data_IF_975633863690
#
_entry.id   IF_975633863690
#
_cell.length_a   1.000
_cell.length_b   1.000
_cell.length_c   1.000
_cell.angle_alpha   90.00
_cell.angle_beta   90.00
_cell.angle_gamma   90.00
#
_symmetry.space_group_name_H-M   'P 1'
#
loop_
_entity.id
_entity.type
_entity.pdbx_description
1 polymer ?
#
# COMPACT_ATOMS: atom_id res chain seq x y z
N UNK A 1 20.65 -36.19 -28.17
CA UNK A 1 19.45 -37.22 -27.03
C UNK A 1 20.11 -36.62 -25.78
N UNK A 2 19.54 -35.30 -25.13
CA UNK A 2 19.84 -34.61 -24.05
C UNK A 2 19.39 -35.26 -22.68
N UNK A 3 20.10 -35.98 -22.02
CA UNK A 3 19.55 -36.40 -20.82
C UNK A 3 19.61 -35.57 -19.77
N UNK A 4 17.97 -35.35 -19.41
CA UNK A 4 17.56 -33.84 -18.22
C UNK A 4 18.19 -34.69 -16.77
N UNK A 5 19.59 -34.04 -16.16
CA UNK A 5 19.84 -34.68 -14.73
C UNK A 5 18.70 -34.15 -13.98
N UNK A 6 17.84 -34.89 -13.46
CA UNK A 6 17.13 -34.72 -11.97
C UNK A 6 17.93 -34.31 -11.00
N UNK A 7 17.72 -32.90 -10.62
CA UNK A 7 18.29 -32.33 -9.29
C UNK A 7 17.92 -32.86 -8.37
N UNK A 8 17.89 -34.12 -7.44
CA UNK A 8 17.21 -34.31 -6.10
C UNK A 8 17.67 -33.15 -4.86
N UNK A 9 16.99 -32.54 -4.43
CA UNK A 9 16.87 -31.41 -3.20
C UNK A 9 16.32 -32.17 -1.70
N UNK A 10 17.34 -31.84 -0.99
CA UNK A 10 17.25 -32.09 0.45
C UNK A 10 16.94 -30.78 1.59
N UNK A 11 16.60 -30.69 2.71
CA UNK A 11 16.61 -30.02 3.77
C UNK A 11 17.78 -29.88 4.77
N UNK A 12 18.32 -28.82 4.57
CA UNK A 12 19.37 -28.52 5.56
C UNK A 12 18.99 -28.93 7.09
N UNK A 13 19.49 -29.50 7.98
CA UNK A 13 18.80 -29.46 9.56
C UNK A 13 19.59 -28.38 10.24
N UNK A 14 20.14 -27.66 9.82
CA UNK A 14 21.21 -26.57 10.79
C UNK A 14 20.35 -25.01 10.23
N UNK A 15 20.08 -24.79 9.15
CA UNK A 15 19.28 -23.77 8.45
C UNK A 15 17.97 -23.73 7.67
N UNK A 16 17.47 -25.31 7.81
CA UNK A 16 15.75 -25.54 7.46
C UNK A 16 15.92 -24.99 6.16
N UNK A 17 16.58 -24.30 4.98
CA UNK A 17 16.47 -24.24 3.41
C UNK A 17 16.92 -25.64 2.81
N UNK A 18 16.35 -25.66 1.81
CA UNK A 18 16.10 -26.77 0.60
C UNK A 18 17.07 -26.16 -0.46
N UNK A 19 18.14 -27.14 -0.32
CA UNK A 19 19.45 -27.27 -1.11
C UNK A 19 19.50 -28.18 -2.33
N UNK A 20 20.50 -28.37 -2.74
CA UNK A 20 20.39 -29.60 -3.88
C UNK A 20 21.10 -30.43 -3.20
N UNK A 21 21.26 -31.46 -3.40
CA UNK A 21 21.74 -33.24 -2.81
C UNK A 21 23.40 -32.89 -2.85
N UNK A 22 24.19 -32.04 -2.04
CA UNK A 22 25.66 -32.09 -2.26
C UNK A 22 26.19 -32.54 -0.53
N UNK A 23 27.54 -32.68 -0.79
CA UNK A 23 28.01 -33.34 0.49
C UNK A 23 27.71 -31.84 1.82
N UNK A 24 27.98 -30.48 1.24
CA UNK A 24 28.10 -29.32 2.67
C UNK A 24 26.60 -28.34 1.95
N UNK A 25 26.24 -27.95 2.77
CA UNK A 25 25.36 -27.51 2.98
C UNK A 25 25.40 -25.90 1.87
N UNK A 26 25.18 -24.91 1.02
CA UNK A 26 25.87 -23.69 0.27
C UNK A 26 25.59 -22.26 1.28
N UNK A 27 24.51 -22.71 1.79
CA UNK A 27 24.08 -21.51 2.59
C UNK A 27 25.25 -21.52 3.85
N UNK A 28 25.38 -22.37 4.81
CA UNK A 28 25.61 -22.46 6.50
C UNK A 28 26.81 -23.51 6.38
N UNK A 29 27.67 -24.16 5.28
CA UNK A 29 28.60 -24.82 5.41
C UNK A 29 28.54 -26.50 6.53
N UNK A 30 27.34 -26.92 6.67
CA UNK A 30 26.95 -28.35 7.55
C UNK A 30 27.48 -29.08 6.38
N UNK A 31 27.88 -30.46 6.71
CA UNK A 31 27.73 -31.20 6.11
C UNK A 31 27.02 -32.22 6.62
N UNK A 32 26.05 -32.53 5.33
CA UNK A 32 24.50 -32.91 4.86
C UNK A 32 25.03 -34.51 4.96
N UNK A 33 24.57 -35.57 6.08
CA UNK A 33 24.75 -36.81 6.07
C UNK A 33 23.56 -37.46 5.27
N UNK A 34 24.14 -38.49 4.29
CA UNK A 34 22.61 -39.01 3.27
C UNK A 34 22.25 -39.68 3.75
N UNK A 35 22.39 -39.92 5.81
CA UNK A 35 21.38 -41.04 5.93
C UNK A 35 19.60 -40.32 6.47
N UNK A 36 19.72 -38.92 6.38
CA UNK A 36 18.29 -38.78 7.37
C UNK A 36 17.51 -38.05 5.64
N UNK A 37 16.54 -39.09 4.97
CA UNK A 37 15.94 -38.46 3.93
C UNK A 37 14.51 -38.63 4.66
N UNK A 38 14.56 -37.14 5.43
CA UNK A 38 12.90 -36.99 6.26
C UNK A 38 11.89 -36.54 4.51
N UNK A 39 11.18 -37.59 4.21
CA UNK A 39 9.88 -37.06 2.98
C UNK A 39 9.25 -36.15 3.74
N UNK A 40 9.79 -34.94 2.45
CA UNK A 40 9.28 -33.51 2.31
C UNK A 40 7.32 -34.09 2.61
N UNK A 41 6.63 -34.04 3.57
CA UNK A 41 5.09 -33.35 3.44
C UNK A 41 5.22 -32.23 2.54
N UNK A 42 4.69 -31.71 1.00
CA UNK A 42 4.15 -30.78 0.80
C UNK A 42 3.86 -29.43 1.76
N UNK A 43 4.42 -28.37 1.80
CA UNK A 43 4.19 -26.94 2.58
C UNK A 43 2.93 -25.78 1.98
N UNK A 44 2.04 -26.77 1.15
CA UNK A 44 0.99 -25.85 0.69
C UNK A 44 -0.19 -25.64 1.66
N UNK A 45 -0.09 -25.73 3.02
CA UNK A 45 -1.10 -25.95 3.60
C UNK A 45 -1.67 -24.41 4.45
N UNK A 46 -0.49 -23.71 5.03
CA UNK A 46 0.11 -22.18 5.49
C UNK A 46 -0.81 -21.08 4.72
N UNK A 47 -0.76 -21.24 3.19
CA UNK A 47 -1.64 -20.42 2.38
C UNK A 47 -3.58 -20.62 2.36
N UNK A 48 -3.08 -21.77 2.45
CA UNK A 48 -4.95 -22.21 2.41
C UNK A 48 -5.67 -21.45 3.78
N UNK A 49 -5.25 -21.37 4.75
CA UNK A 49 -5.56 -21.54 6.01
C UNK A 49 -6.02 -19.89 6.28
N UNK A 50 -5.08 -18.75 5.89
CA UNK A 50 -5.42 -17.44 5.72
C UNK A 50 -6.46 -17.35 4.76
N UNK A 51 -6.54 -17.76 3.57
CA UNK A 51 -7.73 -17.83 2.42
C UNK A 51 -8.87 -18.53 2.74
N UNK A 52 -8.79 -19.17 3.82
CA UNK A 52 -10.06 -20.04 4.25
C UNK A 52 -10.44 -18.92 5.56
N UNK A 53 -9.86 -18.46 6.56
CA UNK A 53 -10.20 -17.48 7.42
C UNK A 53 -11.08 -16.30 6.64
N UNK A 54 -10.38 -15.98 5.91
CA UNK A 54 -11.23 -14.57 5.15
C UNK A 54 -12.25 -14.85 4.57
N UNK A 55 -12.22 -15.80 4.02
CA UNK A 55 -13.39 -16.42 3.10
C UNK A 55 -15.11 -16.68 4.62
N UNK A 56 -14.49 -17.44 5.38
CA UNK A 56 -15.49 -17.60 6.71
C UNK A 56 -15.68 -16.46 7.41
N UNK A 57 -14.57 -15.26 7.58
CA UNK A 57 -15.15 -13.99 8.08
C UNK A 57 -16.33 -13.48 6.98
N UNK A 58 -16.12 -13.24 5.83
CA UNK A 58 -17.33 -12.87 5.64
C UNK A 58 -18.28 -13.55 4.56
N UNK A 59 -18.49 -15.19 5.01
CA UNK A 59 -19.27 -16.20 5.33
C UNK A 59 -20.33 -15.45 6.40
N UNK A 60 -20.02 -15.28 7.62
CA UNK A 60 -19.85 -14.69 8.94
C UNK A 60 -21.05 -13.37 8.70
N UNK A 61 -20.34 -12.42 7.88
CA UNK A 61 -20.68 -11.01 7.76
C UNK A 61 -21.79 -10.89 6.90
N UNK A 62 -22.27 -12.75 5.99
CA UNK A 62 -23.40 -12.32 4.66
C UNK A 62 -24.52 -12.91 5.79
N UNK A 63 -24.08 -13.86 6.82
CA UNK A 63 -25.19 -14.85 7.78
C UNK A 63 -26.09 -13.26 8.22
N UNK A 64 -25.20 -12.78 9.21
CA UNK A 64 -25.26 -12.03 9.64
C UNK A 64 -26.62 -10.93 9.36
N UNK A 65 -26.26 -10.10 7.51
CA UNK A 65 -27.58 -9.20 6.81
C UNK A 65 -28.63 -10.25 6.89
N UNK A 66 -28.73 -11.46 6.82
CA UNK A 66 -29.94 -11.87 6.31
C UNK A 66 -30.81 -12.22 7.61
N UNK A 67 -30.45 -12.15 9.03
CA UNK A 67 -31.34 -11.80 9.94
C UNK A 67 -31.62 -10.67 10.19
N UNK A 68 -32.59 -10.18 9.51
CA UNK A 68 -33.19 -9.17 10.42
C UNK A 68 -34.36 -9.55 11.22
N UNK A 69 -34.78 -9.41 11.93
CA UNK A 69 -36.18 -10.16 12.89
C UNK A 69 -37.10 -9.77 12.63
N UNK A 70 -37.61 -10.86 12.34
CA UNK A 70 -38.96 -11.79 12.08
C UNK A 70 -40.30 -11.07 13.03
N UNK A 71 -40.61 -9.74 12.95
CA UNK A 71 -41.69 -9.32 13.58
C UNK A 71 -42.95 -10.71 13.69
N UNK A 72 -43.61 -11.31 14.34
CA UNK A 72 -45.03 -11.34 14.93
C UNK A 72 -44.99 -11.50 16.48
N UNK A 73 -46.34 -11.31 16.74
CA UNK A 73 -47.61 -11.44 15.96
C UNK A 73 -48.69 -10.92 16.42
N UNK A 74 -50.15 -10.91 15.74
CA UNK A 74 -51.45 -10.56 16.00
C UNK A 74 -52.54 -11.07 14.96
N UNK A 75 -53.65 -11.36 15.22
CA UNK A 75 -54.54 -12.78 15.04
C UNK A 75 -55.71 -12.42 14.24
N UNK A 76 -55.97 -12.63 13.50
CA UNK A 76 -57.73 -12.93 13.28
C UNK A 76 -58.32 -11.49 12.76
N UNK A 77 -59.34 -11.47 11.26
CA UNK A 77 -59.99 -12.94 11.31
C UNK A 77 -60.78 -12.23 9.49
N UNK A 78 -61.40 -13.19 9.27
CA UNK A 78 -62.55 -13.39 7.95
C UNK A 78 -62.80 -12.22 6.96
N UNK A 79 -62.34 -12.78 5.39
CA UNK A 79 -63.03 -13.50 4.73
C UNK A 79 -64.04 -13.52 3.56
N UNK A 80 -63.75 -13.39 2.19
CA UNK A 80 -64.19 -13.51 1.19
C UNK A 80 -64.06 -13.77 -0.08
N UNK A 81 -63.74 -14.74 -0.74
CA UNK A 81 -63.77 -15.41 -2.26
C UNK A 81 -63.12 -14.15 -3.34
N UNK A 82 -62.53 -14.63 -3.97
CA UNK A 82 -62.27 -14.51 -5.74
C UNK A 82 -63.21 -14.25 -6.45
N UNK A 83 -62.68 -14.10 -8.13
CA UNK A 83 -61.50 -13.71 -8.55
C UNK A 83 -61.43 -12.87 -9.45
N UNK A 84 -60.39 -13.07 -10.99
CA UNK A 84 -59.58 -11.87 -11.17
C UNK A 84 -60.79 -11.46 -12.66
N UNK A 85 -59.70 -9.76 -12.44
CA UNK A 85 -59.53 -9.32 -14.06
C UNK A 85 -58.46 -8.43 -14.18
N UNK A 86 -57.71 -8.80 -15.84
CA UNK A 86 -56.45 -7.56 -16.21
C UNK A 86 -57.26 -6.45 -17.08
N UNK A 87 -57.16 -5.37 -16.84
CA UNK A 87 -56.99 -4.63 -17.87
C UNK A 87 -55.76 -3.19 -18.00
N UNK A 88 -55.46 -3.05 -19.08
CA UNK A 88 -56.07 -1.83 -19.59
C UNK A 88 -54.77 -2.01 -20.90
N UNK A 89 -55.40 -1.40 -22.29
CA UNK A 89 -55.43 -0.73 -23.34
C UNK A 89 -56.94 -0.85 -23.99
N UNK A 90 -57.57 0.23 -24.83
CA UNK A 90 -57.53 1.45 -24.89
C UNK A 90 -58.41 1.97 -25.64
N UNK A 91 -58.63 2.93 -25.42
CA UNK A 91 -59.64 3.66 -26.71
C UNK A 91 -61.07 4.74 -26.17
N UNK A 92 -60.91 6.48 -25.48
CA UNK A 92 -61.40 7.33 -26.63
C UNK A 92 -63.59 7.13 -26.59
N UNK A 93 -62.85 8.63 -26.44
CA UNK A 93 -64.13 9.63 -26.39
C UNK A 93 -64.73 10.18 -25.42
N UNK A 94 -65.31 11.78 -25.48
CA UNK A 94 -65.80 12.53 -25.01
C UNK A 94 -67.42 12.21 -24.51
N UNK A 95 -68.03 13.38 -24.06
CA UNK A 95 -68.04 14.68 -23.72
C UNK A 95 -68.68 14.86 -22.52
N UNK A 96 -68.46 16.58 -22.98
CA UNK A 96 -68.96 17.82 -21.41
C UNK A 96 -69.92 17.23 -20.24
N UNK A 97 -69.86 18.06 -19.03
CA UNK A 97 -70.79 19.31 -19.12
C UNK A 97 -70.17 20.22 -17.79
N UNK A 98 -70.72 20.82 -17.74
CA UNK A 98 -69.72 22.29 -16.57
C UNK A 98 -71.08 21.98 -15.62
N UNK A 99 -70.04 22.42 -14.20
CA UNK A 99 -70.45 23.47 -13.22
C UNK A 99 -69.38 23.64 -12.46
N UNK A 100 -68.81 25.26 -12.41
CA UNK A 100 -68.59 26.04 -11.48
C UNK A 100 -69.42 27.03 -10.05
N UNK A 101 -69.24 26.44 -9.00
CA UNK A 101 -68.27 28.06 -8.32
C UNK A 101 -67.41 27.94 -7.57
N UNK A 102 -66.37 27.77 -7.17
CA UNK A 102 -65.95 29.39 -6.55
C UNK A 102 -65.50 29.75 -5.51
N UNK A 103 -64.09 29.78 -5.04
CA UNK A 103 -63.56 30.76 -4.16
C UNK A 103 -64.03 30.67 -2.55
N UNK A 104 -63.52 29.67 -1.47
CA UNK A 104 -62.87 30.02 -0.31
C UNK A 104 -61.07 30.00 0.16
N UNK A 105 -60.62 31.06 0.62
CA UNK A 105 -59.47 31.67 1.11
C UNK A 105 -59.35 31.32 2.30
N UNK A 106 -57.87 31.29 2.80
CA UNK A 106 -57.24 30.65 4.41
C UNK A 106 -56.51 29.47 4.44
N UNK A 107 -54.95 29.17 4.61
CA UNK A 107 -53.83 30.24 5.18
C UNK A 107 -52.58 29.85 4.91
N UNK A 108 -51.84 29.87 4.85
CA UNK A 108 -50.61 29.79 4.90
C UNK A 108 -50.07 29.63 6.51
N UNK A 109 -49.24 28.28 6.78
CA UNK A 109 -48.83 28.27 7.81
C UNK A 109 -47.17 28.22 7.27
N UNK A 110 -46.57 28.83 7.55
CA UNK A 110 -44.77 28.71 7.73
C UNK A 110 -44.01 27.60 7.99
N UNK A 111 -43.49 26.23 7.65
CA UNK A 111 -42.65 25.62 8.44
C UNK A 111 -41.58 25.95 7.82
N UNK A 112 -40.38 26.28 9.14
CA UNK A 112 -39.24 26.26 9.04
C UNK A 112 -38.20 24.77 8.14
N UNK A 113 -37.78 25.12 7.66
CA UNK A 113 -36.63 23.40 7.48
C UNK A 113 -35.96 23.99 8.43
N UNK A 114 -36.30 23.42 9.35
CA UNK A 114 -34.71 22.28 10.35
C UNK A 114 -33.89 21.98 9.39
N UNK A 115 -32.75 22.63 9.41
CA UNK A 115 -31.61 22.12 8.73
C UNK A 115 -31.27 20.52 9.78
N UNK A 116 -31.24 19.55 8.76
CA UNK A 116 -30.58 18.36 9.54
C UNK A 116 -29.34 18.06 9.32
N UNK A 117 -28.36 19.14 9.51
CA UNK A 117 -26.66 18.99 9.46
C UNK A 117 -26.81 17.13 9.37
N UNK A 118 -26.59 16.72 8.85
CA UNK A 118 -25.68 15.23 8.50
C UNK A 118 -24.25 15.62 9.10
N UNK A 119 -24.26 15.57 10.38
CA UNK A 119 -22.90 15.29 10.89
C UNK A 119 -21.64 14.27 10.42
N UNK A 120 -20.95 14.87 9.86
CA UNK A 120 -19.88 13.98 9.49
C UNK A 120 -19.47 13.35 10.67
N UNK A 121 -19.05 11.78 10.85
CA UNK A 121 -18.51 11.53 11.59
C UNK A 121 -17.52 10.88 10.68
N UNK A 122 -16.61 11.55 10.46
CA UNK A 122 -15.06 11.02 9.98
C UNK A 122 -14.14 11.60 11.06
N UNK A 123 -14.20 10.96 12.36
CA UNK A 123 -13.12 10.71 12.77
C UNK A 123 -12.51 9.27 12.61
N UNK A 124 -11.66 9.71 11.73
CA UNK A 124 -10.53 8.48 11.55
C UNK A 124 -9.56 8.55 12.75
N UNK A 125 -9.61 7.20 13.77
CA UNK A 125 -9.33 7.22 14.59
C UNK A 125 -7.52 6.66 13.91
N UNK A 126 -7.13 7.71 13.76
CA UNK A 126 -5.14 7.71 13.72
C UNK A 126 -4.75 6.64 14.14
N UNK A 127 -4.64 5.51 14.07
CA UNK A 127 -3.61 4.29 14.28
C UNK A 127 -2.61 4.76 14.82
N UNK A 128 -2.30 4.72 16.32
CA UNK A 128 -1.10 4.92 16.70
C UNK A 128 0.43 4.33 16.12
N UNK A 129 0.79 5.50 15.03
CA UNK A 129 2.16 5.66 14.04
C UNK A 129 2.82 5.93 15.09
N UNK A 130 3.66 4.61 15.95
CA UNK A 130 4.71 5.06 16.29
C UNK A 130 5.53 5.69 16.26
N UNK A 131 6.27 6.74 16.22
CA UNK A 131 7.32 7.56 15.51
C UNK A 131 8.58 6.79 15.48
N UNK A 132 8.86 5.94 14.37
CA UNK A 132 9.76 4.83 13.79
C UNK A 132 11.18 5.89 14.36
N UNK A 133 12.40 5.22 14.25
CA UNK A 133 13.45 5.55 14.28
C UNK A 133 13.99 4.69 12.87
N UNK A 134 13.82 5.82 11.67
CA UNK A 134 14.83 5.11 10.74
C UNK A 134 16.20 4.68 10.91
N UNK A 135 16.85 5.36 11.81
CA UNK A 135 18.33 4.51 12.07
C UNK A 135 18.42 2.90 12.68
N UNK A 136 17.11 2.51 13.22
CA UNK A 136 16.66 1.44 13.44
C UNK A 136 16.85 0.60 12.66
N UNK A 137 16.52 0.38 11.10
CA UNK A 137 15.43 -0.33 10.09
C UNK A 137 16.51 -0.79 9.47
N UNK A 138 16.80 -1.82 9.64
CA UNK A 138 17.64 -3.14 8.49
C UNK A 138 16.83 -3.21 7.45
N UNK A 139 17.40 -2.63 5.89
CA UNK A 139 16.35 -2.42 4.95
C UNK A 139 16.89 -4.12 4.32
N UNK A 140 16.31 -4.62 3.23
CA UNK A 140 16.03 -5.53 2.68
C UNK A 140 17.36 -5.25 1.47
N UNK A 141 18.01 -6.57 1.37
CA UNK A 141 19.05 -6.39 0.09
C UNK A 141 18.99 -5.50 -0.95
N UNK A 142 17.58 -6.02 -1.68
CA UNK A 142 17.51 -4.93 -2.83
C UNK A 142 17.11 -4.05 -2.53
N UNK A 143 16.53 -3.57 -1.36
CA UNK A 143 15.72 -2.40 -1.02
C UNK A 143 17.42 -1.01 -1.20
N UNK A 144 18.26 -2.19 -0.19
CA UNK A 144 19.54 -1.21 0.07
C UNK A 144 20.13 -1.28 -0.87
N UNK A 145 20.38 -1.72 -2.26
CA UNK A 145 21.09 -2.28 -3.45
C UNK A 145 20.46 -1.01 -4.36
N UNK A 146 19.28 -0.72 -4.64
CA UNK A 146 18.59 0.57 -5.37
C UNK A 146 18.69 1.02 -5.30
N UNK A 147 18.76 1.74 -3.51
CA UNK A 147 19.01 3.28 -3.10
C UNK A 147 20.11 3.91 -2.89
N UNK A 148 21.49 2.41 -2.64
CA UNK A 148 22.69 2.93 -3.13
C UNK A 148 23.35 2.81 -4.73
N UNK A 149 22.69 2.35 -5.74
CA UNK A 149 23.22 2.84 -6.79
C UNK A 149 22.43 4.00 -7.57
N UNK A 150 21.20 4.34 -6.62
CA UNK A 150 20.43 5.39 -7.19
C UNK A 150 21.71 7.29 -6.62
N UNK A 151 21.91 6.73 -5.43
CA UNK A 151 23.22 7.79 -4.55
C UNK A 151 24.48 7.87 -5.30
N UNK A 152 25.01 6.10 -6.03
CA UNK A 152 26.03 6.13 -6.56
C UNK A 152 25.94 6.88 -7.72
N UNK A 153 25.15 6.87 -8.90
CA UNK A 153 24.68 7.23 -9.91
C UNK A 153 25.00 8.84 -9.89
N UNK A 154 23.95 9.24 -8.80
CA UNK A 154 24.19 10.87 -8.60
C UNK A 154 25.35 11.49 -8.13
N UNK A 155 26.50 10.90 -7.63
CA UNK A 155 27.85 10.94 -7.43
C UNK A 155 28.60 10.80 -8.11
N UNK A 156 28.24 10.10 -9.27
CA UNK A 156 28.96 9.96 -10.43
C UNK A 156 28.90 11.30 -11.26
N UNK A 157 27.86 11.26 -11.69
CA UNK A 157 26.58 12.41 -12.36
C UNK A 157 27.72 13.85 -12.43
N UNK A 158 27.38 14.12 -10.87
CA UNK A 158 27.94 15.47 -10.19
C UNK A 158 29.74 15.77 -10.51
N UNK A 159 30.63 14.58 -10.19
CA UNK A 159 31.81 14.27 -10.57
C UNK A 159 32.24 14.37 -11.85
N UNK A 160 31.49 14.20 -12.41
CA UNK A 160 31.99 14.05 -13.69
C UNK A 160 31.48 15.48 -14.71
N UNK A 161 30.74 16.24 -14.75
CA UNK A 161 30.43 17.22 -14.66
C UNK A 161 31.37 18.24 -14.13
N UNK A 162 31.85 17.79 -12.82
CA UNK A 162 33.28 18.75 -12.16
C UNK A 162 34.45 18.18 -13.12
N UNK A 163 34.80 17.33 -13.36
CA UNK A 163 35.99 17.11 -14.06
C UNK A 163 35.96 17.78 -15.10
N UNK A 164 35.02 17.41 -15.78
CA UNK A 164 34.98 18.03 -17.12
C UNK A 164 35.10 19.67 -17.19
N UNK A 165 34.62 20.10 -16.28
CA UNK A 165 34.62 21.50 -15.91
C UNK A 165 36.14 21.95 -15.67
N UNK A 166 36.90 21.48 -15.18
CA UNK A 166 38.27 21.10 -14.88
C UNK A 166 38.96 20.72 -15.53
N UNK A 167 38.44 20.52 -16.94
CA UNK A 167 39.30 20.56 -18.36
C UNK A 167 39.66 19.25 -17.66
N UNK A 168 39.35 17.74 -16.87
CA UNK A 168 40.46 16.74 -17.10
C UNK A 168 39.93 15.85 -18.09
N UNK A 169 38.72 15.79 -18.25
CA UNK A 169 38.23 14.90 -19.75
C UNK A 169 38.26 15.87 -20.71
N UNK A 170 37.98 15.22 -22.32
CA UNK A 170 37.55 15.81 -23.37
C UNK A 170 36.10 15.61 -23.38
N UNK A 171 35.72 16.20 -24.26
CA UNK A 171 34.27 16.62 -24.48
C UNK A 171 34.14 14.97 -25.34
N UNK A 172 34.47 14.41 -25.61
CA UNK A 172 33.57 13.08 -26.49
C UNK A 172 34.01 12.24 -25.64
N UNK A 173 34.83 11.72 -24.76
CA UNK A 173 34.89 11.14 -23.43
C UNK A 173 33.63 11.27 -22.51
N UNK A 174 33.63 12.70 -22.21
CA UNK A 174 32.30 13.28 -21.18
C UNK A 174 30.89 13.19 -21.52
N UNK A 175 30.72 13.02 -23.19
CA UNK A 175 29.62 12.90 -24.05
C UNK A 175 29.21 11.32 -23.27
N UNK A 176 30.15 10.86 -24.25
CA UNK A 176 29.89 9.16 -23.83
C UNK A 176 29.33 8.65 -22.49
N UNK A 177 30.35 9.17 -21.81
CA UNK A 177 30.57 8.45 -20.30
C UNK A 177 28.89 9.26 -19.67
N UNK A 178 28.45 10.85 -19.97
CA UNK A 178 27.43 10.82 -19.43
C UNK A 178 25.97 10.93 -20.17
N UNK A 179 25.81 10.83 -21.28
CA UNK A 179 24.71 9.99 -22.20
C UNK A 179 23.90 8.59 -20.97
N UNK A 180 24.99 7.94 -20.47
CA UNK A 180 24.82 6.68 -20.35
C UNK A 180 24.19 6.35 -18.99
N UNK A 181 24.51 7.69 -18.21
CA UNK A 181 24.88 7.67 -16.74
C UNK A 181 22.83 8.57 -16.77
N UNK A 182 22.97 9.30 -17.69
CA UNK A 182 21.52 10.51 -17.59
C UNK A 182 20.30 9.53 -17.72
N UNK A 183 20.87 8.44 -18.58
CA UNK A 183 19.45 7.54 -18.59
C UNK A 183 19.52 6.92 -17.48
N UNK A 184 20.16 6.18 -16.90
CA UNK A 184 20.06 5.31 -15.48
C UNK A 184 19.23 6.07 -14.32
N UNK A 185 19.18 7.41 -14.61
CA UNK A 185 18.98 8.12 -13.14
C UNK A 185 16.90 7.78 -13.18
N UNK A 186 16.80 8.50 -14.40
CA UNK A 186 14.95 8.19 -14.41
C UNK A 186 14.25 6.99 -14.22
N UNK A 187 15.42 5.75 -14.58
CA UNK A 187 14.68 4.27 -14.23
C UNK A 187 15.21 4.10 -12.86
N UNK A 188 16.30 4.71 -12.25
CA UNK A 188 16.27 4.23 -10.80
C UNK A 188 15.05 5.11 -9.77
N UNK A 189 14.70 6.21 -10.40
CA UNK A 189 13.83 7.21 -9.86
C UNK A 189 12.09 6.52 -9.97
N UNK A 190 12.10 6.01 -11.02
CA UNK A 190 11.10 5.29 -11.34
C UNK A 190 10.47 4.09 -10.96
N UNK A 191 12.10 3.36 -10.25
CA UNK A 191 11.78 1.55 -9.50
C UNK A 191 11.78 2.14 -8.10
N UNK A 192 12.07 2.96 -7.80
CA UNK A 192 12.04 3.56 -6.89
C UNK A 192 10.16 4.23 -5.93
N UNK A 193 10.50 4.57 -7.10
CA UNK A 193 8.46 5.26 -6.83
C UNK A 193 7.81 3.68 -7.41
N UNK A 194 7.23 3.32 -8.09
CA UNK A 194 6.73 1.87 -8.29
C UNK A 194 7.00 1.32 -6.59
N UNK A 195 7.95 1.10 -6.35
CA UNK A 195 8.22 0.38 -4.99
C UNK A 195 7.51 0.85 -3.96
N UNK A 196 7.71 2.62 -4.01
CA UNK A 196 6.95 3.08 -2.62
C UNK A 196 5.40 3.07 -3.24
N UNK A 197 4.91 3.12 -3.80
CA UNK A 197 3.62 2.71 -4.56
C UNK A 197 3.01 1.65 -4.13
N UNK A 198 3.63 -0.08 -4.45
CA UNK A 198 3.03 -0.74 -4.10
C UNK A 198 3.20 -1.39 -2.45
N UNK A 199 3.71 -0.83 -1.90
CA UNK A 199 3.79 -0.64 -0.41
C UNK A 199 2.79 -0.01 0.12
N UNK A 200 2.65 1.26 -0.16
CA UNK A 200 1.56 1.74 0.40
C UNK A 200 -0.02 1.54 -0.18
N UNK A 201 -0.17 0.77 -1.38
CA UNK A 201 -1.02 -0.26 -1.48
C UNK A 201 -1.48 -1.30 -0.42
N UNK A 202 -0.25 -2.36 -0.38
CA UNK A 202 -0.39 -3.18 0.44
C UNK A 202 -0.47 -2.76 2.11
N UNK A 203 0.35 -1.40 2.43
CA UNK A 203 -0.09 -0.71 3.88
C UNK A 203 -1.98 -0.55 3.98
N UNK A 204 -1.94 0.08 2.81
CA UNK A 204 -3.71 0.76 2.87
C UNK A 204 -4.39 -0.67 3.53
N UNK A 205 -4.63 -2.18 2.64
CA UNK A 205 -4.45 -3.45 2.93
C UNK A 205 -4.90 -3.72 4.40
N UNK A 206 -3.42 -3.63 5.18
CA UNK A 206 -3.19 -4.22 6.58
C UNK A 206 -4.09 -2.84 7.52
N UNK A 207 -3.84 -1.57 6.94
CA UNK A 207 -4.65 -0.55 7.51
C UNK A 207 -6.31 -0.79 7.54
N UNK A 208 -6.84 -1.39 6.42
CA UNK A 208 -8.09 -1.65 6.40
C UNK A 208 -8.58 -3.28 7.23
N UNK A 209 -7.62 -4.06 7.21
CA UNK A 209 -7.64 -5.39 8.08
C UNK A 209 -7.71 -4.74 10.03
N UNK A 210 -6.63 -3.60 10.06
CA UNK A 210 -6.34 -3.35 11.53
C UNK A 210 -7.94 -3.01 11.41
N UNK A 211 -8.13 -1.96 11.22
CA UNK A 211 -9.35 -1.29 11.84
C UNK A 211 -10.37 -2.15 11.89
N UNK A 212 -11.13 -2.91 10.79
CA UNK A 212 -11.80 -3.84 11.19
C UNK A 212 -11.88 -4.77 12.47
N UNK A 213 -10.55 -5.10 12.67
CA UNK A 213 -10.23 -6.06 13.79
C UNK A 213 -10.78 -5.13 15.27
N UNK A 214 -10.20 -3.51 15.01
CA UNK A 214 -10.57 -3.10 16.50
C UNK A 214 -11.80 -2.57 16.25
N UNK A 215 -12.92 -2.28 15.51
CA UNK A 215 -14.12 -2.37 15.44
C UNK A 215 -14.94 -3.53 15.80
N UNK A 216 -14.46 -4.47 15.50
CA UNK A 216 -14.65 -5.93 16.02
C UNK A 216 -14.42 -6.04 17.31
N UNK A 217 -13.62 -5.69 17.74
CA UNK A 217 -13.20 -5.39 19.29
C UNK A 217 -14.30 -4.73 20.26
N UNK A 218 -14.14 -3.26 19.97
CA UNK A 218 -15.51 -2.54 20.29
C UNK A 218 -16.59 -2.92 20.09
N UNK A 219 -17.44 -3.73 19.31
CA UNK A 219 -18.62 -4.16 19.10
C UNK A 219 -18.09 -5.57 19.98
N UNK A 220 -17.42 -6.29 20.39
CA UNK A 220 -17.68 -7.24 21.42
C UNK A 220 -17.02 -6.44 22.51
N UNK A 221 -16.73 -6.07 22.93
CA UNK A 221 -16.97 -4.93 24.59
C UNK A 221 -18.15 -4.71 24.92
N UNK A 222 -18.96 -4.24 23.85
CA UNK A 222 -20.51 -3.85 23.92
C UNK A 222 -21.44 -4.81 24.21
N UNK A 223 -21.03 -6.12 23.19
CA UNK A 223 -22.01 -7.27 23.03
C UNK A 223 -21.56 -7.55 25.11
N UNK A 224 -20.68 -8.09 25.49
CA UNK A 224 -19.94 -8.52 27.01
C UNK A 224 -20.71 -7.15 27.71
N UNK A 225 -21.05 -6.38 27.73
CA UNK A 225 -22.01 -4.78 28.82
C UNK A 225 -23.03 -5.81 28.63
N UNK A 226 -23.80 -5.76 27.84
CA UNK A 226 -25.03 -6.27 27.65
C UNK A 226 -25.57 -7.94 28.09
N UNK A 227 -24.26 -8.65 28.43
CA UNK A 227 -24.55 -9.99 29.01
C UNK A 227 -24.88 -10.83 27.68
N UNK A 228 -24.89 -10.29 26.19
CA UNK A 228 -25.23 -10.88 25.23
C UNK A 228 -23.89 -11.80 24.61
N UNK A 229 -22.49 -12.05 25.83
CA UNK A 229 -21.38 -12.75 24.99
C UNK A 229 -20.82 -13.41 26.08
N UNK A 230 -20.53 -14.70 26.37
CA UNK A 230 -20.21 -15.31 27.65
C UNK A 230 -19.09 -14.97 27.55
N UNK A 231 -17.87 -14.35 28.81
CA UNK A 231 -16.54 -14.98 28.70
C UNK A 231 -15.43 -15.64 28.43
N UNK A 232 -15.86 -16.96 27.85
CA UNK A 232 -14.88 -17.93 27.05
C UNK A 232 -15.29 -16.96 25.37
N UNK A 233 -16.69 -16.97 25.56
CA UNK A 233 -16.40 -16.59 23.72
C UNK A 233 -15.43 -15.18 23.56
N UNK A 234 -15.83 -14.40 24.52
CA UNK A 234 -15.43 -12.95 24.72
C UNK A 234 -13.58 -13.27 24.51
N UNK A 235 -13.11 -14.39 25.65
CA UNK A 235 -11.84 -14.40 26.16
C UNK A 235 -11.10 -14.98 24.59
N UNK A 236 -12.04 -15.47 23.35
CA UNK A 236 -11.85 -16.29 22.22
C UNK A 236 -11.36 -15.21 21.28
N UNK A 237 -12.41 -14.68 21.57
CA UNK A 237 -12.41 -13.64 19.97
C UNK A 237 -11.34 -12.76 20.28
N UNK A 238 -11.62 -11.97 21.39
CA UNK A 238 -10.58 -10.67 21.87
C UNK A 238 -9.25 -11.26 21.50
N UNK A 239 -8.82 -11.84 22.25
CA UNK A 239 -7.73 -12.77 21.91
C UNK A 239 -7.31 -12.70 20.10
N UNK A 240 -7.65 -13.27 19.03
CA UNK A 240 -8.08 -13.06 17.75
C UNK A 240 -7.83 -12.06 17.31
N UNK A 241 -8.50 -11.57 17.55
CA UNK A 241 -9.10 -9.40 17.01
C UNK A 241 -7.56 -8.88 17.66
N UNK A 242 -7.01 -8.75 18.86
CA UNK A 242 -6.11 -7.89 18.92
C UNK A 242 -5.04 -8.92 18.62
N UNK A 243 -4.49 -9.82 18.30
CA UNK A 243 -3.81 -10.58 17.37
C UNK A 243 -3.69 -9.76 15.90
N UNK A 244 -4.79 -10.08 15.71
CA UNK A 244 -4.85 -8.90 13.93
C UNK A 244 -4.89 -7.69 14.34
N UNK A 245 -4.57 -7.07 15.31
CA UNK A 245 -4.52 -5.38 15.31
C UNK A 245 -3.15 -5.52 15.55
N UNK A 246 -2.27 -6.20 16.43
CA UNK A 246 -1.17 -6.44 16.69
C UNK A 246 -0.50 -6.81 15.27
N UNK A 247 -0.25 -7.46 14.88
CA UNK A 247 0.09 -8.65 13.51
C UNK A 247 0.13 -7.24 12.54
N UNK A 248 -0.97 -6.74 12.14
CA UNK A 248 -1.02 -5.32 10.96
C UNK A 248 -0.39 -4.48 11.40
N UNK A 249 -0.93 -4.26 12.68
CA UNK A 249 0.19 -2.60 13.37
C UNK A 249 1.31 -2.85 12.71
N UNK A 250 1.97 -3.96 13.43
CA UNK A 250 3.34 -4.23 13.14
C UNK A 250 3.97 -4.12 11.43
N UNK A 251 2.63 -4.90 10.45
CA UNK A 251 3.16 -5.17 9.37
C UNK A 251 3.19 -3.04 8.94
N UNK A 252 2.08 -2.46 9.04
CA UNK A 252 2.24 -1.14 9.26
C UNK A 252 3.18 -0.71 9.21
N UNK A 253 3.90 -0.57 10.28
CA UNK A 253 4.83 -0.16 10.93
C UNK A 253 6.53 0.07 10.00
N UNK A 254 6.54 -1.85 9.64
CA UNK A 254 7.34 -2.15 9.12
C UNK A 254 7.58 -1.59 7.29
N UNK A 255 5.88 -1.52 6.82
CA UNK A 255 5.84 -0.64 5.61
C UNK A 255 6.33 0.73 5.69
N UNK A 256 6.17 1.15 6.47
CA UNK A 256 6.58 2.56 6.89
C UNK A 256 7.95 3.14 7.00
N UNK A 257 8.36 2.33 7.94
CA UNK A 257 9.99 2.05 7.65
C UNK A 257 10.89 1.91 6.54
N UNK A 258 9.88 1.31 5.79
CA UNK A 258 10.80 0.69 4.30
C UNK A 258 10.41 2.09 3.21
N UNK A 259 8.90 2.70 3.56
CA UNK A 259 9.11 3.09 2.41
C UNK A 259 10.08 5.00 2.84
N UNK A 260 9.82 5.10 4.24
CA UNK A 260 10.48 6.35 4.11
C UNK A 260 12.13 6.04 4.21
N UNK A 261 12.55 4.86 4.31
CA UNK A 261 14.15 4.29 3.64
C UNK A 261 14.01 4.76 2.03
N UNK A 262 13.19 4.61 1.34
CA UNK A 262 12.85 4.28 0.17
C UNK A 262 12.91 6.26 -0.54
N UNK A 263 12.48 6.77 0.42
CA UNK A 263 12.15 8.29 0.30
C UNK A 263 13.41 9.05 0.67
N UNK A 264 14.14 8.51 1.61
CA UNK A 264 15.44 9.24 2.30
C UNK A 264 16.68 8.46 1.71
N UNK A 265 17.50 9.47 0.94
CA UNK A 265 18.90 8.98 0.66
C UNK A 265 19.37 10.06 2.11
N UNK A 266 19.20 10.38 2.65
CA UNK A 266 19.77 11.45 3.94
C UNK A 266 20.31 10.16 4.70
N UNK A 267 19.60 9.04 5.13
CA UNK A 267 20.58 8.07 5.83
C UNK A 267 21.78 7.21 5.32
N UNK A 268 22.23 7.65 3.61
CA UNK A 268 23.18 7.02 3.14
C UNK A 268 24.12 8.12 2.75
N UNK A 269 24.19 9.39 2.68
CA UNK A 269 24.73 10.21 2.43
C UNK A 269 24.87 11.34 3.72
N UNK A 270 25.98 11.49 3.68
CA UNK A 270 26.38 12.17 4.89
C UNK A 270 25.61 13.86 4.70
N UNK A 271 24.92 14.79 5.54
CA UNK A 271 24.27 16.00 5.29
C UNK A 271 25.55 16.82 4.63
N UNK A 272 26.51 16.83 5.12
CA UNK A 272 27.78 17.73 4.79
C UNK A 272 28.10 17.31 3.01
N UNK A 273 28.16 16.12 3.04
CA UNK A 273 28.03 15.78 1.68
C UNK A 273 27.22 15.97 0.67
N UNK A 274 25.79 16.06 0.67
CA UNK A 274 24.74 16.47 0.46
C UNK A 274 24.85 17.74 -0.09
N UNK A 275 25.15 18.67 1.20
CA UNK A 275 25.75 20.14 1.25
C UNK A 275 27.10 20.15 -0.33
N UNK A 276 27.95 19.57 -0.14
CA UNK A 276 28.93 19.86 -0.96
C UNK A 276 28.63 19.25 -2.88
N UNK A 277 27.93 18.32 -3.00
CA UNK A 277 27.65 17.88 -3.95
C UNK A 277 26.33 18.96 -4.20
N UNK A 278 25.42 19.40 -3.96
CA UNK A 278 24.52 20.52 -3.75
C UNK A 278 25.62 22.15 -4.93
N UNK A 279 26.55 22.26 -3.35
CA UNK A 279 26.89 23.30 -4.17
C UNK A 279 27.97 23.02 -5.11
N UNK A 280 28.99 22.05 -6.07
CA UNK A 280 29.07 21.54 -7.14
C UNK A 280 28.04 21.96 -8.26
N UNK A 281 26.86 21.17 -8.15
CA UNK A 281 25.61 21.00 -9.05
C UNK A 281 25.57 22.58 -9.46
N UNK A 282 24.90 23.42 -8.20
CA UNK A 282 24.83 24.46 -8.33
C UNK A 282 25.89 25.59 -9.19
N UNK A 283 27.38 25.16 -9.19
CA UNK A 283 28.34 25.94 -9.44
C UNK A 283 28.76 25.25 -11.11
N UNK A 284 28.51 24.12 -10.88
CA UNK A 284 28.00 23.71 -12.84
C UNK A 284 26.58 24.39 -13.46
N UNK A 285 26.24 24.60 -12.87
CA UNK A 285 24.74 25.50 -13.78
C UNK A 285 25.07 27.09 -13.80
N UNK A 286 26.17 27.19 -13.49
CA UNK A 286 26.28 28.70 -13.80
C UNK A 286 27.06 28.97 -15.26
N UNK A 287 26.33 29.84 -16.18
CA UNK A 287 26.45 30.13 -17.19
C UNK A 287 27.85 30.31 -17.73
N UNK A 288 28.87 31.44 -17.10
CA UNK A 288 30.34 31.69 -17.02
C UNK A 288 31.27 30.49 -16.44
N UNK A 289 30.82 29.22 -16.35
CA UNK A 289 31.61 28.53 -15.88
C UNK A 289 31.93 27.34 -16.74
N UNK A 290 31.88 27.57 -18.36
CA UNK A 290 31.76 26.45 -19.75
C UNK A 290 31.97 27.20 -20.89
N UNK A 291 32.51 28.29 -20.94
CA UNK A 291 33.07 29.22 -22.25
C UNK A 291 33.19 28.56 -23.58
N UNK A 292 33.84 27.42 -23.34
CA UNK A 292 34.46 26.51 -24.75
C UNK A 292 33.57 25.52 -24.70
N UNK A 293 32.26 25.13 -24.00
CA UNK A 293 31.72 24.18 -24.61
C UNK A 293 30.27 24.39 -25.65
N UNK A 294 30.30 23.08 -26.24
CA UNK A 294 29.20 23.38 -27.29
C UNK A 294 27.53 23.45 -26.38
N UNK A 295 27.12 24.44 -27.09
CA UNK A 295 25.89 25.09 -26.29
C UNK A 295 24.80 23.74 -25.93
N UNK A 296 24.90 23.07 -26.93
CA UNK A 296 23.82 21.31 -26.61
C UNK A 296 24.64 20.70 -25.74
N UNK A 297 25.03 20.78 -25.22
CA UNK A 297 26.33 20.26 -24.06
C UNK A 297 26.42 20.93 -23.22
N UNK A 298 26.23 22.22 -23.00
CA UNK A 298 26.10 23.08 -21.93
C UNK A 298 24.50 22.80 -20.76
N UNK A 299 23.45 22.70 -22.11
CA UNK A 299 21.64 22.98 -21.81
C UNK A 299 21.81 21.49 -21.12
N UNK A 300 22.55 20.07 -21.63
CA UNK A 300 22.42 19.06 -21.26
C UNK A 300 22.63 19.33 -19.54
N UNK A 301 23.68 19.48 -19.59
CA UNK A 301 24.32 19.44 -18.26
C UNK A 301 23.52 20.32 -17.33
N UNK A 302 23.29 21.11 -18.02
CA UNK A 302 22.52 22.48 -16.61
C UNK A 302 21.05 21.30 -16.42
N UNK A 303 20.47 21.21 -17.12
CA UNK A 303 19.33 20.39 -16.82
C UNK A 303 19.44 19.15 -16.11
N UNK A 304 20.51 17.99 -16.20
CA UNK A 304 20.73 17.02 -15.11
C UNK A 304 21.02 17.42 -14.17
N UNK A 305 21.94 18.48 -13.99
CA UNK A 305 22.03 18.86 -12.76
C UNK A 305 21.12 19.89 -11.68
N UNK A 306 20.01 20.47 -12.64
CA UNK A 306 18.40 20.83 -11.56
C UNK A 306 18.40 19.73 -11.59
N UNK A 307 18.04 18.66 -11.63
CA UNK A 307 17.38 17.35 -11.55
C UNK A 307 17.58 17.13 -10.57
N UNK A 308 19.19 16.66 -10.61
CA UNK A 308 19.82 16.13 -9.51
C UNK A 308 19.82 16.83 -8.53
N UNK A 309 20.16 18.21 -8.72
CA UNK A 309 19.40 19.38 -7.61
C UNK A 309 18.53 18.78 -6.89
N UNK A 310 17.26 18.65 -7.76
CA UNK A 310 15.68 18.37 -6.97
C UNK A 310 16.01 17.31 -6.25
N UNK A 311 16.77 16.28 -7.00
CA UNK A 311 16.41 15.01 -5.91
C UNK A 311 17.19 14.85 -4.51
N UNK A 312 17.95 15.48 -4.88
CA UNK A 312 18.96 15.70 -3.68
C UNK A 312 18.41 16.62 -2.83
N UNK A 313 17.45 17.26 -2.81
CA UNK A 313 16.56 18.42 -2.29
C UNK A 313 15.45 18.03 -1.41
N UNK A 314 14.75 16.88 -2.26
CA UNK A 314 13.51 15.88 -1.76
C UNK A 314 14.00 15.31 -0.42
N UNK A 315 15.18 15.14 -0.87
CA UNK A 315 15.95 13.48 0.26
C UNK A 315 15.76 14.65 2.04
N UNK A 316 16.12 16.14 1.75
CA UNK A 316 16.49 16.83 2.97
C UNK A 316 15.12 17.90 3.28
N UNK A 317 14.18 17.96 2.67
CA UNK A 317 13.52 18.85 2.84
C UNK A 317 11.59 18.29 3.05
N UNK A 318 12.17 17.94 4.24
CA UNK A 318 10.76 17.62 4.63
C UNK A 318 10.98 17.56 6.18
#
# INVERSE_FOLDING_TARGET
MATESVVENILCSKCNKVVPKQDICPECGQVLDATTVVPLKTSDKIEDQAASRTLNFLQFRREFKKEKPTQGPQTQSQELKKPPQKSVKNGATKVMENAVPEVEKMTSQKVEPVDTELQKVSDVEKLPVQNVDIGSYTPDPYTKELVEKLVKQLRYEINLVQLFKEGQVSEEIFTRLFNGMTDEIPSLIAHRGEATKELSGLMNGYKSVAQSAQQGLKLLDLRRSFDDCSDEEYKVKAAALNWDVDHYGKKISEGQMKTDYLRSLGGLIQVEEVNDLKDIAAGCMEASSMKHIHDSIREKIKKAMQETSSILNDVYGS
#
